data_IF_844884272910
#
_entry.id   IF_844884272910
#
_cell.length_a   1.000
_cell.length_b   1.000
_cell.length_c   1.000
_cell.angle_alpha   90.00
_cell.angle_beta   90.00
_cell.angle_gamma   90.00
#
_symmetry.space_group_name_H-M   'P 1'
#
loop_
_entity.id
_entity.type
_entity.pdbx_description
1 polymer ?
#
# COMPACT_ATOMS: atom_id res chain seq x y z
N UNK A 1 3.01 37.98 -1.60
CA UNK A 1 3.72 36.37 -2.46
C UNK A 1 3.60 36.88 -3.89
N UNK A 2 4.67 36.09 -4.67
CA UNK A 2 4.90 36.44 -5.87
C UNK A 2 3.73 35.25 -6.61
N UNK A 3 2.31 35.81 -6.88
CA UNK A 3 1.34 34.63 -7.33
C UNK A 3 2.14 34.42 -8.96
N UNK A 4 3.09 34.28 -9.54
CA UNK A 4 3.97 33.75 -10.23
C UNK A 4 3.99 32.32 -10.78
N UNK A 5 3.29 31.45 -10.63
CA UNK A 5 2.78 30.33 -11.27
C UNK A 5 3.82 29.61 -12.42
N UNK A 6 3.98 28.83 -12.25
CA UNK A 6 4.88 27.85 -13.55
C UNK A 6 3.72 28.06 -14.75
N UNK A 7 4.28 28.51 -16.39
CA UNK A 7 3.81 27.95 -17.02
C UNK A 7 3.75 26.64 -18.10
N UNK A 8 2.94 26.31 -18.65
CA UNK A 8 2.53 25.16 -19.58
C UNK A 8 4.62 24.66 -19.65
N UNK A 9 4.66 25.70 -20.71
CA UNK A 9 5.83 25.44 -21.14
C UNK A 9 7.16 25.41 -20.24
N UNK A 10 7.09 25.98 -18.99
CA UNK A 10 8.15 25.74 -17.76
C UNK A 10 7.92 24.42 -17.95
N UNK A 11 6.70 23.83 -17.25
CA UNK A 11 6.62 22.47 -17.02
C UNK A 11 7.17 22.01 -17.79
N UNK A 12 6.60 21.82 -19.21
CA UNK A 12 6.98 20.69 -20.12
C UNK A 12 8.88 20.91 -20.11
N UNK A 13 9.77 22.16 -19.84
CA UNK A 13 10.78 21.96 -20.10
C UNK A 13 11.33 21.66 -19.12
N UNK A 14 10.86 20.98 -17.91
CA UNK A 14 11.42 20.27 -16.68
C UNK A 14 11.26 18.77 -17.03
N UNK A 15 10.52 18.55 -17.90
CA UNK A 15 10.18 16.97 -18.67
C UNK A 15 11.32 16.58 -19.43
N UNK A 16 11.55 18.08 -20.66
CA UNK A 16 12.52 17.77 -21.63
C UNK A 16 13.65 17.87 -21.15
N UNK A 17 14.34 18.30 -19.71
CA UNK A 17 15.43 17.79 -18.86
C UNK A 17 15.89 16.64 -18.44
N UNK A 18 14.39 16.14 -17.75
CA UNK A 18 14.30 15.16 -16.94
C UNK A 18 14.94 13.76 -17.95
N UNK A 19 15.74 12.66 -17.61
CA UNK A 19 16.08 12.01 -18.30
C UNK A 19 14.57 10.84 -18.53
N UNK A 20 15.00 10.82 -20.13
CA UNK A 20 13.98 9.94 -21.16
C UNK A 20 13.46 8.72 -20.31
N UNK A 21 13.82 8.04 -19.51
CA UNK A 21 14.13 6.89 -18.68
C UNK A 21 13.46 7.62 -17.26
N UNK A 22 11.89 8.05 -17.19
CA UNK A 22 11.23 8.58 -16.13
C UNK A 22 12.53 7.88 -14.53
N UNK A 23 13.19 7.33 -14.08
CA UNK A 23 14.16 6.93 -13.50
C UNK A 23 13.98 8.32 -12.56
N UNK A 24 14.10 9.35 -12.24
CA UNK A 24 13.51 10.51 -11.71
C UNK A 24 12.12 10.29 -11.14
N UNK A 25 11.39 9.31 -11.40
CA UNK A 25 9.91 9.01 -10.95
C UNK A 25 10.30 7.76 -10.02
N UNK A 26 10.82 6.79 -9.99
CA UNK A 26 11.15 5.24 -9.46
C UNK A 26 11.27 6.39 -7.79
N UNK A 27 11.79 6.95 -8.04
CA UNK A 27 12.43 7.56 -6.46
C UNK A 27 10.97 8.57 -5.97
N UNK A 28 9.88 8.43 -6.18
CA UNK A 28 8.54 8.40 -6.37
C UNK A 28 7.97 8.36 -4.79
N UNK A 29 7.31 8.36 -3.90
CA UNK A 29 7.32 8.04 -2.60
C UNK A 29 8.47 6.95 -2.00
N UNK A 30 9.32 7.20 -2.44
CA UNK A 30 10.58 6.58 -1.67
C UNK A 30 10.76 7.17 0.10
N UNK A 31 11.31 6.51 1.55
CA UNK A 31 11.82 7.27 1.85
C UNK A 31 12.75 8.43 2.10
N UNK A 32 12.46 9.78 2.30
CA UNK A 32 13.39 10.82 2.91
C UNK A 32 14.70 10.17 3.69
N UNK A 33 15.71 10.65 3.56
CA UNK A 33 17.02 10.26 4.71
C UNK A 33 16.70 10.65 6.03
N UNK A 34 15.51 11.09 6.30
CA UNK A 34 15.54 12.14 7.46
C UNK A 34 14.20 11.24 8.17
N UNK A 35 13.04 10.62 6.87
CA UNK A 35 11.93 10.06 7.50
C UNK A 35 12.09 8.54 7.39
N UNK A 36 13.41 8.14 6.93
CA UNK A 36 13.64 6.82 6.93
C UNK A 36 14.10 6.02 8.58
N UNK A 37 14.75 7.23 9.17
CA UNK A 37 15.34 6.89 10.25
C UNK A 37 13.71 6.52 11.58
N UNK A 38 12.94 7.67 11.69
CA UNK A 38 11.37 7.25 12.22
C UNK A 38 10.80 5.63 12.08
N UNK A 39 10.85 5.93 10.43
CA UNK A 39 10.21 4.61 9.70
C UNK A 39 10.84 3.33 10.50
N UNK A 40 11.80 3.32 10.63
CA UNK A 40 13.02 2.34 10.79
C UNK A 40 12.68 1.81 12.21
N UNK A 41 12.05 2.69 12.99
CA UNK A 41 12.22 2.67 14.58
C UNK A 41 10.92 2.23 14.79
N UNK A 42 9.69 2.34 13.80
CA UNK A 42 8.92 1.96 13.95
C UNK A 42 8.35 0.50 13.70
N UNK A 43 9.45 0.41 12.46
CA UNK A 43 9.25 -0.86 11.74
C UNK A 43 10.16 -2.29 12.68
N UNK A 44 11.34 -1.85 13.35
CA UNK A 44 11.61 -2.78 14.53
C UNK A 44 10.73 -3.04 15.60
N UNK A 45 9.68 -1.51 16.08
CA UNK A 45 9.16 -1.86 17.09
C UNK A 45 7.77 -2.64 16.81
N UNK A 46 7.59 -2.97 15.61
CA UNK A 46 6.72 -3.65 14.79
C UNK A 46 6.64 -5.54 14.95
N UNK A 47 8.41 -5.22 14.56
CA UNK A 47 9.50 -6.99 14.44
C UNK A 47 8.92 -7.24 16.26
N UNK A 48 9.39 -6.54 17.06
CA UNK A 48 9.65 -6.76 18.05
C UNK A 48 8.37 -7.45 18.81
N UNK A 49 6.92 -6.52 19.01
CA UNK A 49 5.90 -6.90 19.14
C UNK A 49 5.32 -7.91 18.87
N UNK A 50 5.46 -8.65 17.58
CA UNK A 50 5.52 -9.91 16.97
C UNK A 50 6.75 -10.70 17.28
N UNK A 51 7.53 -10.62 17.66
CA UNK A 51 8.62 -12.29 17.90
C UNK A 51 8.36 -11.93 19.69
N UNK A 52 7.79 -11.17 20.26
CA UNK A 52 7.84 -11.14 21.89
C UNK A 52 7.39 -12.59 22.02
N UNK A 53 8.05 -13.47 22.67
CA UNK A 53 7.24 -14.50 22.95
C UNK A 53 6.58 -14.09 24.17
N UNK A 54 4.84 -14.27 24.51
CA UNK A 54 3.86 -13.35 25.35
C UNK A 54 4.71 -13.03 26.89
N UNK A 55 4.96 -12.08 26.84
CA UNK A 55 5.55 -10.98 27.85
C UNK A 55 4.87 -11.55 29.32
N UNK A 56 5.59 -12.28 29.96
CA UNK A 56 5.56 -12.86 30.82
C UNK A 56 4.53 -12.08 31.69
N UNK A 57 2.90 -12.71 31.78
CA UNK A 57 1.68 -11.96 32.99
C UNK A 57 1.00 -11.32 32.28
N UNK A 58 1.11 -10.68 30.63
CA UNK A 58 -0.46 -9.98 29.72
C UNK A 58 -1.29 -11.46 29.70
N UNK A 59 -2.61 -10.69 29.51
CA UNK A 59 -3.43 -11.06 29.11
C UNK A 59 -3.61 -11.05 27.49
N UNK A 60 -3.76 -12.38 26.81
CA UNK A 60 -4.11 -12.38 25.23
C UNK A 60 -4.81 -10.81 24.65
N UNK A 61 -5.47 -10.30 24.63
CA UNK A 61 -6.28 -9.30 24.54
C UNK A 61 -5.37 -7.81 24.82
N UNK A 62 -4.04 -7.93 26.05
CA UNK A 62 -3.58 -6.95 25.70
C UNK A 62 -2.39 -6.60 24.74
N UNK A 63 -2.01 -8.26 24.47
CA UNK A 63 -0.94 -7.98 23.34
C UNK A 63 -1.36 -8.08 22.06
N UNK A 64 -2.51 -8.72 21.44
CA UNK A 64 -3.30 -8.12 20.30
C UNK A 64 -3.38 -6.68 20.61
N UNK A 65 -3.92 -5.75 21.45
CA UNK A 65 -4.23 -4.42 21.12
C UNK A 65 -2.60 -3.99 20.81
N UNK A 66 -1.62 -4.32 21.77
CA UNK A 66 -0.24 -3.88 21.24
C UNK A 66 0.04 -3.95 19.89
N UNK A 67 -0.24 -5.13 19.30
CA UNK A 67 0.05 -5.61 18.13
C UNK A 67 -0.11 -4.75 17.38
N UNK A 68 -1.82 -4.98 17.43
CA UNK A 68 -2.36 -3.66 16.42
C UNK A 68 -2.14 -2.33 16.44
N UNK A 69 -1.73 -1.95 17.62
CA UNK A 69 -1.53 -0.51 17.70
C UNK A 69 -0.04 -0.02 17.03
N UNK A 70 1.21 -1.06 17.12
CA UNK A 70 2.26 -1.17 16.64
C UNK A 70 1.70 -1.56 15.12
N UNK A 71 1.29 -1.96 14.71
CA UNK A 71 1.10 -2.23 13.16
C UNK A 71 0.38 -0.36 12.44
N UNK A 72 -0.75 -0.30 13.12
CA UNK A 72 -1.33 0.92 13.01
C UNK A 72 -0.01 2.37 12.80
N UNK A 73 0.40 2.13 13.57
CA UNK A 73 1.97 2.99 14.07
C UNK A 73 2.66 2.93 13.03
N UNK A 74 2.80 1.46 12.47
CA UNK A 74 3.69 1.86 11.32
C UNK A 74 3.19 2.15 10.12
N UNK A 75 2.12 1.89 9.51
CA UNK A 75 1.43 2.22 8.42
C UNK A 75 1.23 3.57 8.30
N UNK A 76 1.11 4.14 9.86
CA UNK A 76 0.64 5.99 9.72
C UNK A 76 2.08 6.16 9.19
N UNK A 77 3.38 5.83 9.74
CA UNK A 77 4.57 6.20 9.62
C UNK A 77 4.89 6.26 8.14
N UNK A 78 4.53 4.73 7.58
CA UNK A 78 5.00 4.87 6.22
C UNK A 78 4.21 5.59 5.18
N UNK A 79 3.03 6.06 5.57
CA UNK A 79 2.46 7.12 4.72
C UNK A 79 2.68 8.71 4.65
N UNK A 80 3.30 8.94 6.13
CA UNK A 80 3.80 10.02 6.05
C UNK A 80 5.12 10.03 5.78
N UNK A 81 5.78 9.24 5.77
CA UNK A 81 7.58 9.16 5.31
C UNK A 81 7.52 9.05 3.91
N UNK A 82 6.44 8.78 2.97
CA UNK A 82 6.01 8.82 1.66
C UNK A 82 5.57 10.15 1.04
N UNK A 83 6.68 11.00 0.84
CA UNK A 83 6.97 12.27 -0.16
C UNK A 83 5.88 13.39 0.61
N UNK A 84 4.79 13.16 1.55
CA UNK A 84 3.85 13.57 2.28
C UNK A 84 2.42 13.96 0.81
N UNK A 85 2.18 13.15 0.10
CA UNK A 85 1.51 12.61 -0.68
C UNK A 85 0.01 12.27 -0.59
N UNK A 86 0.24 12.01 1.13
CA UNK A 86 -1.15 11.73 1.79
C UNK A 86 -1.14 12.42 3.37
N UNK A 87 -2.81 12.79 3.35
CA UNK A 87 -3.73 13.28 4.58
C UNK A 87 -3.92 11.67 4.95
N UNK A 88 -3.68 11.68 6.60
CA UNK A 88 -3.76 10.74 7.21
C UNK A 88 -4.98 10.48 8.06
N UNK A 89 -6.32 10.17 8.37
CA UNK A 89 -6.89 10.42 9.19
C UNK A 89 -7.20 8.54 9.67
N UNK A 90 -7.29 8.50 11.43
CA UNK A 90 -7.00 7.12 12.32
C UNK A 90 -8.31 7.35 12.82
N UNK A 91 -8.20 5.91 13.33
CA UNK A 91 -9.89 5.36 13.90
C UNK A 91 -11.11 6.29 13.38
N UNK A 92 -11.43 5.88 12.23
CA UNK A 92 -12.81 6.63 12.09
C UNK A 92 -13.86 5.21 11.75
N UNK A 93 -14.63 6.27 13.22
CA UNK A 93 -16.07 5.40 13.40
C UNK A 93 -17.08 6.44 12.86
N UNK A 94 -17.63 5.16 11.96
CA UNK A 94 -19.01 5.60 11.89
C UNK A 94 -20.21 4.86 12.20
N UNK A 95 -21.06 5.31 12.54
CA UNK A 95 -22.49 4.64 13.69
C UNK A 95 -22.21 3.00 13.44
N UNK A 96 -21.47 2.32 12.55
CA UNK A 96 -21.41 0.47 12.50
C UNK A 96 -20.41 0.05 12.15
N UNK A 97 -19.39 1.13 11.90
CA UNK A 97 -18.00 0.51 11.35
C UNK A 97 -16.78 0.96 11.76
N UNK A 98 -15.73 0.53 12.51
CA UNK A 98 -14.15 1.04 12.77
C UNK A 98 -13.54 1.26 11.60
N UNK A 99 -13.04 2.04 11.05
CA UNK A 99 -12.06 1.88 10.09
C UNK A 99 -10.57 1.99 10.92
N UNK A 100 -9.27 1.39 10.78
CA UNK A 100 -8.66 1.53 11.21
C UNK A 100 -7.50 3.08 10.79
N UNK A 101 -7.59 3.13 9.35
CA UNK A 101 -6.97 4.25 8.49
C UNK A 101 -8.01 4.68 7.39
N UNK A 102 -7.96 6.07 7.25
CA UNK A 102 -8.61 6.36 5.97
C UNK A 102 -7.55 7.41 5.22
N UNK A 103 -6.97 7.28 4.05
CA UNK A 103 -6.08 7.87 3.74
C UNK A 103 -6.39 8.72 2.33
N UNK A 104 -6.25 9.41 2.01
CA UNK A 104 -6.57 10.77 0.94
C UNK A 104 -4.91 11.39 0.05
N UNK A 105 -5.13 11.84 -0.81
CA UNK A 105 -4.25 12.56 -1.23
C UNK A 105 -4.38 13.30 -0.54
N UNK A 106 -3.33 14.48 -0.73
CA UNK A 106 -2.99 16.17 -0.16
C UNK A 106 -3.46 16.82 -1.25
N UNK A 107 -3.53 18.12 -0.58
CA UNK A 107 -3.58 19.06 -1.60
C UNK A 107 -2.78 19.24 -2.83
N UNK A 108 -1.44 18.99 -3.29
CA UNK A 108 -0.31 18.83 -3.79
C UNK A 108 -0.65 17.58 -4.49
N UNK A 109 -1.09 15.91 -4.10
CA UNK A 109 -1.13 14.96 -4.41
C UNK A 109 -2.40 15.36 -5.35
N UNK A 110 -3.21 15.62 -5.00
CA UNK A 110 -4.40 15.95 -6.03
C UNK A 110 -4.58 16.51 -7.45
N UNK A 111 -3.27 17.46 -7.43
CA UNK A 111 -3.32 18.74 -8.51
C UNK A 111 -2.21 17.24 -9.48
N UNK A 112 -1.57 16.91 -8.92
CA UNK A 112 -0.71 15.46 -9.91
C UNK A 112 -1.21 14.14 -10.08
N UNK A 113 -3.16 14.06 -9.85
CA UNK A 113 -3.12 12.53 -9.07
C UNK A 113 -3.36 11.95 -10.77
N UNK A 114 -2.86 12.32 -11.91
CA UNK A 114 -3.30 11.87 -13.10
C UNK A 114 -1.35 11.07 -13.46
N UNK A 115 -0.44 11.68 -12.63
CA UNK A 115 0.52 10.74 -12.67
C UNK A 115 0.87 9.77 -11.34
N UNK A 116 0.50 9.98 -10.11
CA UNK A 116 -0.05 9.10 -9.36
C UNK A 116 -0.45 8.02 -8.89
N UNK A 117 -1.79 7.92 -10.28
CA UNK A 117 -2.80 7.31 -10.27
C UNK A 117 -3.93 7.53 -9.13
N UNK A 118 -5.14 8.33 -10.02
CA UNK A 118 -5.78 8.14 -9.45
C UNK A 118 -6.94 7.90 -8.70
N UNK A 119 -6.32 6.46 -8.72
CA UNK A 119 -7.05 5.46 -7.90
C UNK A 119 -6.52 5.06 -6.73
N UNK A 120 -5.48 6.08 -6.00
CA UNK A 120 -4.62 6.19 -4.93
C UNK A 120 -5.33 7.45 -4.44
N UNK A 121 -6.49 7.99 -5.14
CA UNK A 121 -6.91 9.66 -4.32
C UNK A 121 -7.68 9.00 -2.81
N UNK A 122 -8.16 8.04 -2.79
CA UNK A 122 -8.88 7.55 -1.14
C UNK A 122 -8.56 6.27 -0.88
N UNK A 123 -7.63 6.11 -0.24
CA UNK A 123 -7.48 4.68 0.05
C UNK A 123 -8.18 4.31 2.09
N UNK A 124 -9.24 3.10 1.72
CA UNK A 124 -9.25 2.71 3.17
C UNK A 124 -8.15 1.75 3.31
N UNK A 125 -7.74 1.57 4.76
CA UNK A 125 -6.68 0.34 5.42
C UNK A 125 -7.53 -0.09 6.58
N UNK A 126 -7.04 -0.99 6.68
CA UNK A 126 -7.19 -2.42 7.42
C UNK A 126 -6.10 -3.10 8.41
N UNK A 127 -5.97 -2.51 9.48
CA UNK A 127 -4.84 -3.58 10.33
C UNK A 127 -5.18 -4.40 11.15
N UNK A 128 -4.50 -5.54 10.69
CA UNK A 128 -4.98 -7.20 11.32
C UNK A 128 -3.53 -7.87 11.40
N UNK A 129 -3.49 -7.82 12.83
CA UNK A 129 -2.26 -8.23 13.34
C UNK A 129 -2.51 -9.59 14.08
N UNK A 130 -2.91 -10.36 13.81
CA UNK A 130 -2.93 -11.64 15.03
C UNK A 130 -2.18 -12.72 14.78
N UNK A 131 -1.19 -12.94 14.42
CA UNK A 131 0.31 -13.77 14.32
C UNK A 131 0.10 -14.64 13.96
N UNK A 132 -1.08 -14.57 12.56
CA UNK A 132 -1.40 -15.14 11.33
C UNK A 132 -1.93 -14.97 10.47
N UNK A 133 -1.65 -15.60 8.86
CA UNK A 133 -2.06 -14.89 7.65
C UNK A 133 -3.70 -14.43 8.14
N UNK A 134 -3.80 -13.35 7.30
CA UNK A 134 -5.29 -12.94 7.23
C UNK A 134 -6.31 -13.73 6.27
N UNK A 135 -7.31 -14.22 7.18
CA UNK A 135 -8.46 -15.38 7.07
C UNK A 135 -9.33 -14.47 5.65
N UNK A 136 -9.59 -15.33 4.85
CA UNK A 136 -10.96 -15.44 4.18
C UNK A 136 -12.09 -14.15 4.79
N UNK A 137 -12.43 -14.66 5.65
CA UNK A 137 -13.73 -13.73 6.68
C UNK A 137 -13.19 -12.10 6.51
N UNK A 138 -11.95 -11.72 6.58
CA UNK A 138 -12.07 -10.43 7.29
C UNK A 138 -11.54 -9.89 5.58
N UNK A 139 -11.55 -10.45 4.90
CA UNK A 139 -11.33 -10.08 3.31
C UNK A 139 -12.69 -10.03 2.71
N UNK A 140 -13.40 -10.42 3.15
CA UNK A 140 -15.28 -10.41 2.66
C UNK A 140 -15.48 -9.30 4.03
N UNK A 141 -15.44 -9.22 4.91
CA UNK A 141 -15.96 -8.05 5.64
C UNK A 141 -15.52 -6.51 5.40
N UNK A 142 -14.14 -6.72 5.10
CA UNK A 142 -13.67 -5.47 4.29
C UNK A 142 -13.90 -5.38 3.22
N UNK A 143 -14.34 -5.87 2.35
CA UNK A 143 -14.79 -5.90 0.89
C UNK A 143 -16.36 -5.00 1.49
N UNK A 144 -17.15 -5.37 2.19
CA UNK A 144 -18.21 -4.74 2.64
C UNK A 144 -18.57 -3.33 3.29
N UNK A 145 -17.04 -3.27 4.02
CA UNK A 145 -16.96 -2.17 4.29
C UNK A 145 -16.63 -0.57 3.46
N UNK A 146 -15.50 -1.19 2.20
CA UNK A 146 -15.51 -0.87 1.11
C UNK A 146 -16.51 -0.30 0.01
N UNK A 147 -17.49 -0.91 0.04
CA UNK A 147 -18.34 -0.93 -1.08
C UNK A 147 -19.81 0.16 0.14
N UNK A 148 -19.69 -0.27 1.26
CA UNK A 148 -20.46 0.67 2.41
C UNK A 148 -20.07 2.74 1.99
N UNK A 149 -18.67 2.31 1.91
CA UNK A 149 -18.23 3.50 1.82
C UNK A 149 -17.69 4.31 0.35
N UNK A 150 -17.90 3.53 -0.49
CA UNK A 150 -17.51 3.73 -1.56
C UNK A 150 -16.69 4.17 -1.65
N UNK A 151 -15.23 3.21 -1.29
CA UNK A 151 -13.35 3.16 -1.92
C UNK A 151 -13.29 2.17 -2.83
N UNK A 152 -12.79 2.46 -3.78
CA UNK A 152 -12.55 1.60 -4.56
C UNK A 152 -10.93 0.98 -4.83
N UNK A 153 -10.00 1.75 -3.66
CA UNK A 153 -9.05 0.38 -3.21
C UNK A 153 -9.00 0.60 -1.52
N UNK A 154 -8.47 -0.72 -1.75
CA UNK A 154 -8.47 -0.81 0.05
C UNK A 154 -6.83 -1.66 0.42
N UNK A 155 -6.75 -1.29 1.43
CA UNK A 155 -4.98 -2.78 2.01
C UNK A 155 -5.63 -2.96 3.05
N UNK A 156 -5.25 -4.18 3.11
CA UNK A 156 -4.78 -5.31 4.23
C UNK A 156 -3.77 -4.96 5.06
N UNK A 157 -3.44 -4.53 5.88
CA UNK A 157 -1.95 -4.51 6.21
C UNK A 157 -2.02 -5.49 7.56
N UNK A 158 -0.86 -6.36 7.68
CA UNK A 158 -0.72 -7.58 8.84
C UNK A 158 1.02 -8.05 8.46
N UNK A 159 1.22 -8.91 9.59
CA UNK A 159 2.23 -9.38 9.32
C UNK A 159 2.89 -10.11 8.32
N UNK A 160 2.27 -11.48 8.49
CA UNK A 160 2.12 -12.52 7.58
C UNK A 160 1.48 -12.56 6.24
N UNK A 161 0.34 -11.15 5.66
CA UNK A 161 -0.05 -11.15 4.39
C UNK A 161 -1.52 -11.96 4.91
N UNK A 162 -1.81 -12.22 3.08
CA UNK A 162 -2.95 -12.84 2.86
C UNK A 162 -3.09 -14.66 3.40
N UNK A 163 -3.69 -15.21 4.01
CA UNK A 163 -3.80 -16.52 3.78
C UNK A 163 -3.83 -16.93 2.25
N UNK A 164 -3.04 -18.27 2.32
CA UNK A 164 -3.40 -19.37 1.43
C UNK A 164 -3.04 -18.98 -0.54
N UNK A 165 -2.81 -19.68 -1.29
CA UNK A 165 -3.01 -19.60 -2.57
C UNK A 165 -4.09 -20.22 -3.32
N UNK A 166 -4.97 -21.26 -3.09
CA UNK A 166 -6.35 -21.14 -3.94
C UNK A 166 -7.35 -19.94 -3.38
N UNK A 167 -8.26 -20.72 -5.11
CA UNK A 167 -9.08 -19.73 -4.94
C UNK A 167 -10.09 -19.68 -3.85
N UNK A 168 -10.27 -20.42 -2.89
CA UNK A 168 -11.06 -20.31 -1.98
C UNK A 168 -10.37 -19.36 0.08
N UNK A 169 -8.97 -19.11 -0.25
CA UNK A 169 -8.26 -18.48 0.67
C UNK A 169 -8.55 -16.88 0.34
N UNK A 170 -8.28 -16.04 1.11
CA UNK A 170 -7.77 -14.82 1.43
C UNK A 170 -7.59 -13.70 -0.15
N UNK A 171 -5.99 -14.56 -0.51
CA UNK A 171 -5.95 -14.36 -1.96
C UNK A 171 -6.72 -14.65 -3.23
N UNK A 172 -7.31 -15.54 -2.69
CA UNK A 172 -8.22 -16.08 -3.95
C UNK A 172 -9.61 -15.39 -4.29
N UNK A 173 -9.80 -14.62 -3.26
CA UNK A 173 -11.11 -14.04 -2.58
C UNK A 173 -11.02 -12.41 -2.84
N UNK A 174 -10.00 -11.97 -2.85
CA UNK A 174 -9.52 -10.73 -3.52
C UNK A 174 -9.69 -10.96 -5.39
N UNK A 175 -8.87 -11.60 -5.72
CA UNK A 175 -9.05 -11.95 -7.00
C UNK A 175 -9.89 -11.71 -7.74
N UNK A 176 -11.00 -12.67 -6.91
CA UNK A 176 -12.52 -13.00 -7.36
C UNK A 176 -13.07 -11.56 -7.15
N UNK A 177 -13.35 -10.71 -6.11
CA UNK A 177 -13.88 -9.92 -6.22
C UNK A 177 -13.59 -8.39 -6.98
N UNK A 178 -12.16 -8.51 -6.91
CA UNK A 178 -11.48 -7.60 -8.46
C UNK A 178 -12.37 -8.30 -9.46
N UNK A 179 -12.51 -9.17 -10.05
CA UNK A 179 -13.26 -9.76 -11.22
C UNK A 179 -14.54 -9.44 -11.23
N UNK A 180 -15.42 -8.85 -10.01
CA UNK A 180 -16.93 -9.20 -10.25
C UNK A 180 -17.76 -8.02 -10.77
N UNK A 181 -16.19 -6.92 -11.27
CA UNK A 181 -17.12 -5.40 -12.28
C UNK A 181 -15.96 -6.00 -13.64
N UNK A 182 -16.82 -5.97 -14.28
CA UNK A 182 -16.66 -5.61 -15.69
C UNK A 182 -15.87 -4.96 -16.64
N UNK A 183 -16.34 -3.66 -16.29
CA UNK A 183 -15.84 -1.94 -15.93
C UNK A 183 -14.27 -2.16 -15.29
N UNK A 184 -13.44 -1.36 -15.80
CA UNK A 184 -12.19 -0.95 -14.86
C UNK A 184 -11.96 -0.03 -13.88
N UNK A 185 -13.10 1.11 -14.51
CA UNK A 185 -13.44 2.11 -13.05
C UNK A 185 -14.36 2.04 -11.91
N UNK A 186 -15.29 0.18 -12.23
CA UNK A 186 -16.02 -0.15 -11.38
C UNK A 186 -15.16 -0.65 -10.03
N UNK A 187 -14.27 -1.23 -10.27
CA UNK A 187 -13.50 -2.87 -10.14
C UNK A 187 -12.72 -2.24 -8.74
N UNK A 188 -12.55 -2.83 -7.52
CA UNK A 188 -12.34 -2.78 -6.16
C UNK A 188 -11.36 -3.41 -5.94
N UNK A 189 -9.84 -2.99 -5.34
CA UNK A 189 -8.72 -3.71 -5.51
C UNK A 189 -9.04 -3.90 -3.88
N UNK A 190 -8.85 -5.02 -3.21
CA UNK A 190 -8.04 -5.28 -1.72
C UNK A 190 -6.68 -5.91 -2.04
N UNK A 191 -6.09 -4.93 -1.54
CA UNK A 191 -4.11 -5.73 -1.54
C UNK A 191 -4.27 -6.12 -0.31
N UNK A 192 -3.25 -7.54 -0.27
CA UNK A 192 -2.57 -7.42 0.87
C UNK A 192 -1.05 -6.63 0.70
N UNK A 193 -0.73 -6.17 2.13
CA UNK A 193 0.64 -5.43 2.35
C UNK A 193 1.40 -6.39 3.89
N UNK A 194 2.13 -7.37 3.95
CA UNK A 194 2.79 -7.58 4.54
C UNK A 194 4.21 -6.79 5.35
N UNK A 195 4.68 -7.70 6.15
CA UNK A 195 6.09 -7.50 6.37
C UNK A 195 7.07 -7.05 5.74
N UNK A 196 7.11 -8.09 4.68
CA UNK A 196 8.01 -8.32 3.65
C UNK A 196 7.83 -6.74 2.71
N UNK A 197 6.61 -6.41 2.32
CA UNK A 197 6.82 -5.12 1.97
C UNK A 197 6.80 -3.68 2.45
N UNK A 198 6.45 -3.95 3.68
CA UNK A 198 7.13 -2.69 4.74
C UNK A 198 9.13 -3.13 4.56
N UNK A 199 9.79 -3.84 4.60
CA UNK A 199 10.75 -4.20 4.77
C UNK A 199 11.39 -3.56 3.32
N UNK A 200 10.98 -3.78 2.13
CA UNK A 200 11.17 -3.26 0.86
C UNK A 200 11.12 -1.94 0.83
N UNK A 201 10.25 -1.56 1.60
CA UNK A 201 10.05 0.22 1.52
C UNK A 201 11.54 0.84 2.64
N UNK A 202 11.98 -0.21 3.26
CA UNK A 202 13.17 0.45 4.19
C UNK A 202 14.15 0.26 3.44
N UNK A 203 14.30 -0.76 2.42
CA UNK A 203 15.29 -0.86 1.19
C UNK A 203 15.10 -0.08 0.33
N UNK A 204 14.52 0.89 0.08
CA UNK A 204 14.67 1.87 -0.66
C UNK A 204 13.34 1.65 -1.88
N UNK A 205 12.87 0.42 -2.08
CA UNK A 205 11.26 0.46 -2.82
C UNK A 205 10.56 1.54 -2.29
N UNK A 206 9.92 2.66 -3.77
CA UNK A 206 8.63 3.26 -3.43
C UNK A 206 7.54 2.44 -2.93
N UNK A 207 6.44 3.07 -2.03
CA UNK A 207 5.06 2.82 -2.32
C UNK A 207 3.88 2.32 -3.24
N UNK A 208 4.28 3.73 -3.77
CA UNK A 208 3.65 3.77 -5.15
C UNK A 208 4.25 2.47 -6.56
N UNK A 209 5.29 1.91 -6.30
CA UNK A 209 5.63 1.03 -7.06
C UNK A 209 5.00 -0.20 -6.54
N UNK A 210 5.26 -0.85 -5.32
CA UNK A 210 4.75 -1.90 -4.79
C UNK A 210 3.08 -2.14 -4.67
N UNK A 211 2.25 -0.73 -4.52
CA UNK A 211 0.81 -0.70 -4.52
C UNK A 211 0.60 -0.85 -6.18
N UNK A 212 1.59 0.02 -7.10
CA UNK A 212 1.17 -0.68 -8.81
C UNK A 212 1.30 -1.91 -9.13
N UNK A 213 2.58 -2.37 -8.86
CA UNK A 213 3.01 -4.03 -8.61
C UNK A 213 1.76 -5.00 -8.45
N UNK A 214 1.24 -4.49 -6.78
CA UNK A 214 -0.12 -5.61 -6.20
C UNK A 214 -1.55 -5.40 -7.58
N UNK A 215 -1.49 -4.08 -7.91
CA UNK A 215 -2.58 -3.68 -8.82
C UNK A 215 -2.42 -4.41 -9.96
N UNK A 216 -1.41 -4.26 -10.77
CA UNK A 216 -1.16 -5.15 -11.92
C UNK A 216 -1.22 -6.70 -11.67
N UNK A 217 -0.66 -6.98 -10.55
CA UNK A 217 -0.98 -8.44 -10.10
C UNK A 217 -2.57 -8.88 -10.17
N UNK A 218 -3.27 -7.97 -10.25
CA UNK A 218 -4.70 -8.58 -9.68
C UNK A 218 -5.41 -8.12 -11.08
N UNK A 219 -4.64 -7.26 -11.32
CA UNK A 219 -5.17 -7.30 -13.32
C UNK A 219 -4.77 -8.23 -14.27
N UNK A 220 -3.85 -8.98 -14.18
CA UNK A 220 -3.18 -9.71 -14.62
C UNK A 220 -3.43 -11.58 -13.88
N UNK A 221 -4.26 -11.60 -12.60
CA UNK A 221 -4.66 -12.85 -12.01
C UNK A 221 -3.64 -13.21 -11.75
N UNK A 222 -2.73 -12.81 -11.05
CA UNK A 222 -1.21 -13.61 -11.09
C UNK A 222 -0.73 -13.25 -9.78
N UNK A 223 -0.31 -14.11 -8.92
CA UNK A 223 0.22 -13.77 -7.35
C UNK A 223 1.66 -12.31 -7.45
N UNK A 224 2.40 -12.68 -8.13
CA UNK A 224 3.90 -11.40 -7.99
C UNK A 224 4.10 -11.41 -9.41
N UNK A 225 4.08 -9.96 -10.39
CA UNK A 225 4.65 -9.45 -11.51
C UNK A 225 6.02 -9.97 -11.18
N UNK A 226 7.21 -9.69 -10.26
CA UNK A 226 8.71 -9.79 -10.18
C UNK A 226 8.77 -11.07 -10.71
N UNK A 227 8.31 -12.07 -10.24
CA UNK A 227 8.29 -13.56 -10.93
C UNK A 227 8.59 -13.52 -12.10
N UNK A 228 7.44 -12.88 -13.03
CA UNK A 228 7.37 -12.85 -14.65
C UNK A 228 8.37 -11.43 -15.34
N UNK A 229 8.49 -11.00 -14.71
CA UNK A 229 10.24 -9.98 -14.85
C UNK A 229 11.00 -10.54 -15.06
N UNK A 230 11.23 -11.76 -15.74
CA UNK A 230 12.35 -12.30 -15.80
C UNK A 230 12.93 -12.31 -17.38
N UNK A 231 14.12 -11.64 -17.65
CA UNK A 231 14.48 -11.49 -18.87
C UNK A 231 14.62 -12.80 -19.78
N UNK A 232 14.09 -12.35 -21.03
CA UNK A 232 13.78 -13.78 -21.29
C UNK A 232 15.51 -13.55 -22.13
N UNK A 233 15.60 -15.28 -22.32
CA UNK A 233 17.36 -15.56 -22.66
C UNK A 233 17.34 -15.26 -24.06
N UNK A 234 16.50 -14.90 -24.84
CA UNK A 234 16.77 -13.90 -26.15
C UNK A 234 16.42 -12.89 -26.41
N UNK A 235 16.66 -12.01 -25.35
CA UNK A 235 16.41 -10.10 -25.35
C UNK A 235 18.06 -9.97 -25.48
N UNK A 236 19.02 -10.76 -25.66
CA UNK A 236 20.38 -10.61 -25.40
C UNK A 236 20.92 -10.72 -26.60
N UNK A 237 19.76 -11.62 -27.52
CA UNK A 237 20.30 -12.00 -28.74
C UNK A 237 20.41 -11.16 -29.72
N UNK A 238 19.29 -10.07 -30.05
CA UNK A 238 19.04 -9.60 -31.35
C UNK A 238 20.19 -8.23 -31.01
N UNK A 239 21.44 -8.50 -30.86
CA UNK A 239 22.29 -7.91 -31.82
C UNK A 239 24.04 -8.76 -32.73
N UNK A 240 23.28 -9.19 -33.26
CA UNK A 240 24.62 -9.19 -34.52
C UNK A 240 23.33 -9.39 -36.05
#
# INVERSE_FOLDING_TARGET
MNDKGYTIEEILSIFDQAPASLECFKGLGRLTPEKKKLYQEKYEHFLLTNNSRKLNGKNEDDDNRIKGKALEDLVSAMFEATGEYFEIYRNIRNGTNEVDLFVQFSGKAKRISHILGEQYSDIICECKNYGTHVKVTYVGKFYSLMQSTNNKIGIMFSHDGFSGKSWSAATGLSKKLFMLKEKEEDKTYILDFSKDDFKAILDGESLFNILNNKCQALRLGIDDIKKYITLHPNENKVVN
#
